data_IF_267986643930
#
_entry.id   IF_267986643930
#
_cell.length_a   1.000
_cell.length_b   1.000
_cell.length_c   1.000
_cell.angle_alpha   90.00
_cell.angle_beta   90.00
_cell.angle_gamma   90.00
#
_symmetry.space_group_name_H-M   'P 1'
#
loop_
_entity.id
_entity.type
_entity.pdbx_description
1 polymer ?
#
# COMPACT_ATOMS: atom_id res chain seq x y z
N UNK A 1 -2.20 70.03 -32.95
CA UNK A 1 -2.21 69.08 -34.02
C UNK A 1 -1.71 67.81 -34.31
N UNK A 2 -2.80 66.65 -34.05
CA UNK A 2 -3.65 66.22 -34.47
C UNK A 2 -3.01 65.08 -35.90
N UNK A 3 -2.57 63.96 -35.60
CA UNK A 3 -2.54 63.11 -36.47
C UNK A 3 -2.94 61.48 -36.04
N UNK A 4 -4.39 61.31 -35.45
CA UNK A 4 -4.68 59.92 -34.94
C UNK A 4 -4.96 59.05 -35.86
N UNK A 5 -3.94 58.35 -36.31
CA UNK A 5 -4.01 57.35 -37.36
C UNK A 5 -5.74 56.85 -36.96
N UNK A 6 -6.38 56.76 -37.65
CA UNK A 6 -7.15 55.76 -37.69
C UNK A 6 -7.37 54.78 -38.75
N UNK A 7 -6.28 53.84 -38.72
CA UNK A 7 -6.38 52.41 -39.38
C UNK A 7 -7.41 51.95 -39.41
N UNK A 8 -8.73 51.63 -39.73
CA UNK A 8 -9.45 50.71 -39.37
C UNK A 8 -8.92 49.25 -38.99
N UNK A 9 -8.82 49.23 -38.00
CA UNK A 9 -8.57 47.75 -37.11
C UNK A 9 -9.46 47.28 -37.22
N UNK A 10 -9.60 46.41 -38.92
CA UNK A 10 -10.67 45.50 -38.48
C UNK A 10 -10.32 43.95 -38.72
N UNK A 11 -11.29 43.92 -37.50
CA UNK A 11 -11.38 42.75 -36.48
C UNK A 11 -12.34 41.62 -37.28
N UNK A 12 -12.19 40.99 -38.13
CA UNK A 12 -13.09 39.82 -38.50
C UNK A 12 -13.08 38.55 -37.78
N UNK A 13 -14.18 39.33 -37.24
CA UNK A 13 -14.79 38.40 -35.57
C UNK A 13 -15.93 37.16 -36.59
N UNK A 14 -15.18 35.70 -36.82
CA UNK A 14 -15.42 34.68 -37.28
C UNK A 14 -15.75 33.40 -35.62
N UNK A 15 -17.62 33.36 -35.60
CA UNK A 15 -17.66 32.54 -35.07
C UNK A 15 -17.49 31.42 -35.57
N UNK A 16 -17.08 29.97 -35.41
CA UNK A 16 -16.90 28.92 -36.00
C UNK A 16 -17.92 27.69 -35.07
N UNK A 17 -18.81 27.10 -35.17
CA UNK A 17 -19.20 25.96 -34.55
C UNK A 17 -19.20 24.85 -35.07
N UNK A 18 -18.94 23.87 -34.53
CA UNK A 18 -18.24 22.53 -35.18
C UNK A 18 -18.25 21.67 -33.84
N UNK A 19 -18.10 20.59 -34.12
CA UNK A 19 -18.09 19.47 -32.91
C UNK A 19 -16.95 19.00 -32.81
N UNK A 20 -16.33 19.08 -31.56
CA UNK A 20 -15.59 19.33 -30.65
C UNK A 20 -14.74 17.65 -30.50
N UNK A 21 -14.67 16.77 -31.29
CA UNK A 21 -14.01 15.34 -30.99
C UNK A 21 -12.89 15.22 -30.24
N UNK A 22 -13.08 15.07 -28.78
CA UNK A 22 -12.40 14.67 -28.11
C UNK A 22 -12.08 13.46 -27.56
N UNK A 23 -11.06 12.40 -27.85
CA UNK A 23 -10.68 11.21 -27.66
C UNK A 23 -10.09 10.88 -26.69
N UNK A 24 -11.12 10.62 -25.54
CA UNK A 24 -10.64 10.28 -24.04
C UNK A 24 -10.06 9.36 -24.09
N UNK A 25 -9.11 7.96 -24.11
CA UNK A 25 -8.39 7.35 -23.71
C UNK A 25 -8.18 6.60 -22.37
N UNK A 26 -9.47 6.45 -21.43
CA UNK A 26 -9.41 5.94 -20.21
C UNK A 26 -8.45 4.32 -20.26
N UNK A 27 -7.27 4.41 -20.40
CA UNK A 27 -6.88 3.26 -19.93
C UNK A 27 -5.40 3.28 -19.99
N UNK A 28 -5.07 2.73 -18.82
CA UNK A 28 -3.25 2.34 -18.78
C UNK A 28 -3.14 1.24 -19.17
N UNK A 29 -2.43 0.69 -20.50
CA UNK A 29 -1.46 -0.40 -21.01
C UNK A 29 -0.52 -0.73 -19.71
N UNK A 30 -0.97 -1.97 -19.05
CA UNK A 30 0.11 -2.41 -18.40
C UNK A 30 1.25 -3.12 -18.94
N UNK A 31 2.17 -2.74 -18.66
CA UNK A 31 4.01 -3.00 -19.28
C UNK A 31 4.03 -4.51 -18.06
N UNK A 32 4.96 -5.75 -18.61
CA UNK A 32 5.54 -6.18 -17.49
C UNK A 32 6.40 -5.30 -16.78
N UNK A 33 6.36 -5.57 -15.78
CA UNK A 33 7.92 -5.31 -14.93
C UNK A 33 8.25 -5.99 -13.88
N UNK A 34 9.50 -6.65 -13.73
CA UNK A 34 9.91 -7.40 -13.21
C UNK A 34 10.26 -6.98 -11.34
N UNK A 35 10.85 -5.91 -11.69
CA UNK A 35 10.82 -4.71 -10.61
C UNK A 35 9.54 -4.58 -9.70
N UNK A 36 8.49 -4.31 -10.59
CA UNK A 36 7.05 -4.86 -10.26
C UNK A 36 6.62 -5.52 -9.28
N UNK A 37 6.91 -6.73 -10.22
CA UNK A 37 6.25 -8.44 -9.55
C UNK A 37 7.56 -8.62 -8.33
N UNK A 38 8.38 -8.23 -8.13
CA UNK A 38 9.31 -8.47 -6.62
C UNK A 38 8.90 -7.84 -5.50
N UNK A 39 8.50 -6.31 -6.10
CA UNK A 39 8.18 -5.21 -4.75
C UNK A 39 6.77 -5.83 -4.31
N UNK A 40 5.77 -6.61 -5.49
CA UNK A 40 4.82 -7.36 -5.09
C UNK A 40 4.79 -8.41 -4.30
N UNK A 41 5.58 -9.18 -4.18
CA UNK A 41 5.38 -10.46 -3.64
C UNK A 41 6.73 -10.01 -2.70
N UNK A 42 7.17 -9.49 -2.18
CA UNK A 42 8.10 -8.42 -0.59
C UNK A 42 6.88 -8.48 -0.17
N UNK A 43 6.09 -7.89 -0.47
CA UNK A 43 4.99 -6.79 0.06
C UNK A 43 4.14 -7.82 0.66
N UNK A 44 4.00 -9.31 0.06
CA UNK A 44 3.36 -10.33 0.66
C UNK A 44 3.30 -11.09 1.32
N UNK A 45 5.13 -11.49 1.40
CA UNK A 45 5.54 -12.06 2.60
C UNK A 45 5.62 -11.19 3.75
N UNK A 46 5.80 -10.01 3.61
CA UNK A 46 5.36 -9.13 4.87
C UNK A 46 4.28 -9.15 5.59
N UNK A 47 3.05 -9.36 4.52
CA UNK A 47 2.00 -9.51 4.70
C UNK A 47 1.84 -11.08 5.79
N UNK A 48 2.09 -11.81 5.21
CA UNK A 48 2.19 -13.61 5.75
C UNK A 48 2.88 -13.29 6.77
N UNK A 49 3.63 -12.82 7.43
CA UNK A 49 4.63 -12.78 8.71
C UNK A 49 3.92 -12.14 9.62
N UNK A 50 3.61 -10.79 9.07
CA UNK A 50 2.48 -9.99 9.84
C UNK A 50 1.29 -10.76 10.32
N UNK A 51 0.78 -11.41 9.84
CA UNK A 51 -0.23 -12.33 9.90
C UNK A 51 -0.57 -13.42 10.93
N UNK A 52 0.98 -14.44 10.53
CA UNK A 52 1.50 -15.33 11.62
C UNK A 52 1.47 -14.46 12.84
N UNK A 53 2.11 -13.39 13.15
CA UNK A 53 2.35 -12.88 14.64
C UNK A 53 1.22 -12.72 15.48
N UNK A 54 0.30 -11.59 14.16
CA UNK A 54 -1.34 -11.82 15.04
C UNK A 54 -1.42 -13.12 15.23
N UNK A 55 -1.58 -14.29 14.53
CA UNK A 55 -1.87 -15.63 14.99
C UNK A 55 -1.68 -16.21 16.06
N UNK A 56 -0.07 -16.17 16.67
CA UNK A 56 0.45 -16.20 17.72
C UNK A 56 0.06 -15.39 19.07
N UNK A 57 0.26 -14.44 18.58
CA UNK A 57 -0.25 -13.26 19.69
C UNK A 57 -2.12 -14.00 20.52
N UNK A 58 -2.83 -13.83 19.16
CA UNK A 58 -3.57 -14.80 19.71
C UNK A 58 -4.30 -15.83 20.15
N UNK A 59 -3.02 -17.00 19.81
CA UNK A 59 -3.23 -18.17 20.42
C UNK A 59 -2.56 -18.09 21.84
N UNK A 60 -1.55 -16.81 21.91
CA UNK A 60 -1.08 -16.70 23.08
C UNK A 60 -2.09 -16.87 24.48
N UNK A 61 -2.84 -14.99 23.81
CA UNK A 61 -3.47 -14.28 24.63
C UNK A 61 -5.35 -14.99 24.95
N UNK A 62 -5.98 -15.26 23.41
CA UNK A 62 -7.31 -15.12 23.50
C UNK A 62 -7.79 -16.80 23.68
N UNK A 63 -6.83 -17.67 23.32
CA UNK A 63 -7.16 -19.10 23.80
C UNK A 63 -7.40 -19.29 25.03
N UNK A 64 -8.38 -19.79 25.34
CA UNK A 64 -8.43 -20.70 26.80
C UNK A 64 -7.29 -21.57 27.62
N UNK A 65 -7.03 -22.40 26.82
CA UNK A 65 -6.58 -23.22 26.71
C UNK A 65 -4.66 -23.39 26.45
N UNK A 66 -4.49 -22.09 26.79
CA UNK A 66 -3.38 -21.43 26.61
C UNK A 66 -2.08 -22.32 27.24
N UNK A 67 -2.48 -23.14 28.51
CA UNK A 67 -1.58 -24.01 29.17
C UNK A 67 -0.75 -24.98 28.30
N UNK A 68 -1.73 -25.42 27.42
CA UNK A 68 -1.48 -26.53 26.27
C UNK A 68 -0.96 -26.45 25.11
N UNK A 69 -0.92 -24.92 24.31
CA UNK A 69 -0.33 -24.47 23.32
C UNK A 69 0.61 -23.97 23.44
N UNK A 70 1.19 -23.41 24.78
CA UNK A 70 2.64 -23.15 25.62
C UNK A 70 3.54 -23.65 26.13
N UNK A 71 2.95 -25.32 26.08
CA UNK A 71 3.96 -26.46 26.00
C UNK A 71 4.98 -26.94 24.94
N UNK A 72 3.88 -26.55 23.99
CA UNK A 72 4.40 -26.96 22.63
C UNK A 72 4.94 -26.31 21.60
N UNK A 73 4.88 -25.12 22.05
CA UNK A 73 5.43 -24.02 21.38
C UNK A 73 6.75 -23.60 22.03
N UNK A 74 6.83 -23.50 23.31
CA UNK A 74 8.29 -23.29 24.41
C UNK A 74 8.36 -24.65 25.19
N UNK A 75 9.67 -25.01 24.51
CA UNK A 75 10.30 -25.95 25.26
C UNK A 75 10.78 -25.21 26.58
N UNK A 76 10.88 -25.74 27.98
CA UNK A 76 11.15 -25.32 29.00
C UNK A 76 12.56 -25.49 29.01
N UNK A 77 13.35 -24.65 28.87
CA UNK A 77 15.12 -24.79 29.42
C UNK A 77 15.26 -24.82 30.87
N UNK A 78 15.74 -25.93 30.97
CA UNK A 78 16.31 -26.27 33.08
C UNK A 78 17.19 -25.41 32.94
N UNK A 79 16.77 -24.14 33.53
CA UNK A 79 17.73 -23.38 34.10
C UNK A 79 16.78 -22.09 34.74
N UNK A 80 16.09 -23.15 36.08
CA UNK A 80 16.06 -22.01 37.34
C UNK A 80 15.95 -23.34 38.49
N UNK A 81 16.66 -24.39 38.98
CA UNK A 81 15.56 -25.10 39.81
C UNK A 81 16.99 -25.32 40.91
N UNK A 82 17.89 -24.67 41.06
CA UNK A 82 18.75 -24.54 42.56
C UNK A 82 18.44 -22.81 42.83
N UNK A 83 17.74 -22.55 43.74
CA UNK A 83 18.09 -21.97 44.99
C UNK A 83 16.60 -21.96 45.44
N UNK A 84 15.89 -22.87 45.48
CA UNK A 84 14.63 -22.50 46.91
C UNK A 84 14.31 -23.81 47.47
N UNK A 85 15.87 -24.42 48.05
CA UNK A 85 15.25 -25.59 49.18
C UNK A 85 17.23 -25.16 50.03
N UNK A 86 17.11 -24.21 50.75
CA UNK A 86 18.23 -23.69 51.98
C UNK A 86 17.07 -23.34 52.87
N UNK A 87 16.60 -24.16 53.73
CA UNK A 87 16.26 -24.53 55.01
C UNK A 87 15.50 -25.57 55.52
#
# INVERSE_FOLDING_TARGET
MKENSLEPKSRVLRKRYGIKIEFHQAGMLGKFSLASLVIKLVSGMGLLTLTATIVDTLALYVLPDRFRYRSYVYETSPVHEKEIKQD
#
